data_IF_573874087106
#
_entry.id   IF_573874087106
#
_cell.length_a   1.000
_cell.length_b   1.000
_cell.length_c   1.000
_cell.angle_alpha   90.00
_cell.angle_beta   90.00
_cell.angle_gamma   90.00
#
_symmetry.space_group_name_H-M   'P 1'
#
loop_
_entity.id
_entity.type
_entity.pdbx_description
1 polymer ?
#
# COMPACT_ATOMS: atom_id res chain seq x y z
N UNK A 1 -29.05 31.85 -15.59
CA UNK A 1 -30.07 30.72 -15.24
C UNK A 1 -29.75 29.93 -16.38
N UNK A 2 -29.43 28.62 -15.86
CA UNK A 2 -29.03 27.22 -16.60
C UNK A 2 -27.11 27.26 -16.92
N UNK A 3 -26.99 26.80 -15.97
CA UNK A 3 -25.42 26.77 -16.09
C UNK A 3 -25.55 25.33 -17.19
N UNK A 4 -24.47 25.01 -18.42
CA UNK A 4 -24.80 24.46 -19.33
C UNK A 4 -24.03 23.09 -18.84
N UNK A 5 -24.93 21.97 -18.46
CA UNK A 5 -24.41 20.29 -18.58
C UNK A 5 -23.37 20.08 -18.42
N UNK A 6 -22.93 20.23 -17.42
CA UNK A 6 -21.55 18.87 -16.92
C UNK A 6 -22.12 17.39 -17.01
N UNK A 7 -22.01 16.86 -18.06
CA UNK A 7 -22.64 15.48 -18.06
C UNK A 7 -21.87 14.51 -17.51
N UNK A 8 -22.59 13.80 -16.37
CA UNK A 8 -22.30 13.11 -15.29
C UNK A 8 -21.68 11.35 -16.42
N UNK A 9 -20.17 11.62 -16.52
CA UNK A 9 -20.06 10.82 -17.69
C UNK A 9 -19.28 9.65 -16.53
N UNK A 10 -18.65 9.51 -15.72
CA UNK A 10 -18.33 9.24 -14.96
C UNK A 10 -19.04 7.35 -14.03
N UNK A 11 -19.10 6.69 -14.43
CA UNK A 11 -19.52 5.52 -14.31
C UNK A 11 -18.81 5.19 -12.98
N UNK A 12 -19.66 4.96 -11.27
CA UNK A 12 -19.14 4.38 -10.48
C UNK A 12 -19.97 3.62 -9.12
N UNK A 13 -19.50 3.73 -8.42
CA UNK A 13 -20.27 2.65 -7.10
C UNK A 13 -19.41 3.30 -6.02
N UNK A 14 -20.43 3.70 -5.03
CA UNK A 14 -20.08 4.79 -4.12
C UNK A 14 -20.69 4.09 -2.66
N UNK A 15 -20.17 4.15 -1.49
CA UNK A 15 -20.72 3.87 -0.72
C UNK A 15 -21.31 5.41 0.56
N UNK A 16 -22.57 5.61 0.81
CA UNK A 16 -23.13 7.07 1.21
C UNK A 16 -23.77 6.95 2.49
N UNK A 17 -23.16 6.15 3.75
CA UNK A 17 -23.26 6.09 4.72
C UNK A 17 -22.54 5.03 5.27
N UNK A 18 -21.91 5.10 6.53
CA UNK A 18 -21.24 4.13 7.43
C UNK A 18 -21.79 2.81 7.22
N UNK A 19 -22.76 2.04 6.73
CA UNK A 19 -22.81 0.66 6.19
C UNK A 19 -21.51 0.22 5.52
N UNK A 20 -21.34 1.25 4.82
CA UNK A 20 -19.89 0.71 3.35
C UNK A 20 -20.92 0.21 2.78
N UNK A 21 -21.93 0.11 2.40
CA UNK A 21 -23.02 -0.25 0.84
C UNK A 21 -22.50 0.17 0.02
N UNK A 22 -21.70 -0.22 -0.88
CA UNK A 22 -21.33 0.24 -2.39
C UNK A 22 -22.89 0.05 -3.31
N UNK A 23 -23.20 1.22 -3.93
CA UNK A 23 -24.63 1.43 -4.84
C UNK A 23 -24.14 1.92 -5.83
N UNK A 24 -25.06 2.06 -7.15
CA UNK A 24 -24.09 2.52 -8.27
C UNK A 24 -24.34 4.62 -8.20
N UNK A 25 -23.38 4.74 -8.77
CA UNK A 25 -23.32 6.49 -8.87
C UNK A 25 -22.29 7.04 -10.20
N UNK A 26 -23.26 8.26 -10.53
CA UNK A 26 -22.74 8.79 -11.36
C UNK A 26 -21.86 10.33 -10.68
N UNK A 27 -21.03 10.60 -11.77
CA UNK A 27 -19.88 12.29 -11.56
C UNK A 27 -18.97 12.80 -12.28
N UNK A 28 -18.78 13.91 -12.44
CA UNK A 28 -17.88 14.09 -13.37
C UNK A 28 -16.38 14.22 -12.69
N UNK A 29 -15.42 13.77 -13.45
CA UNK A 29 -14.28 14.56 -12.85
C UNK A 29 -13.64 15.58 -13.81
N UNK A 30 -12.92 16.09 -13.45
CA UNK A 30 -12.24 17.54 -13.80
C UNK A 30 -11.44 17.03 -15.42
N UNK A 31 -11.42 18.16 -16.52
CA UNK A 31 -10.88 17.78 -17.82
C UNK A 31 -9.18 17.66 -17.23
N UNK A 32 -8.45 16.78 -18.34
CA UNK A 32 -7.33 16.62 -18.25
C UNK A 32 -6.16 18.10 -18.77
N UNK A 33 -6.16 18.50 -17.23
CA UNK A 33 -5.10 19.79 -17.35
C UNK A 33 -3.71 19.04 -18.46
N UNK A 34 -2.85 20.10 -18.40
CA UNK A 34 -1.52 20.51 -19.29
C UNK A 34 -0.42 18.82 -18.98
N UNK A 35 -0.64 18.55 -17.51
CA UNK A 35 0.20 17.59 -16.78
C UNK A 35 -0.04 16.17 -16.52
N UNK A 36 -1.72 16.35 -16.78
CA UNK A 36 -2.49 15.26 -16.51
C UNK A 36 -2.60 14.23 -17.33
N UNK A 37 -2.60 12.63 -16.82
CA UNK A 37 -2.82 11.83 -17.71
C UNK A 37 -4.43 10.87 -17.10
N UNK A 38 -5.18 10.86 -18.48
CA UNK A 38 -6.37 10.11 -17.97
C UNK A 38 -6.63 8.59 -18.45
N UNK A 39 -6.61 8.11 -17.78
CA UNK A 39 -6.99 6.88 -17.74
C UNK A 39 -8.13 5.57 -17.56
N UNK A 40 -8.69 4.89 -19.16
CA UNK A 40 -9.98 4.19 -18.29
C UNK A 40 -9.06 3.06 -18.14
N UNK A 41 -10.39 2.77 -16.69
CA UNK A 41 -10.08 2.02 -15.86
C UNK A 41 -10.26 0.55 -15.78
N UNK A 42 -9.14 -0.38 -16.00
CA UNK A 42 -9.32 -1.65 -16.53
C UNK A 42 -9.87 -2.73 -15.28
N UNK A 43 -9.05 -2.11 -14.39
CA UNK A 43 -9.06 -3.03 -13.14
C UNK A 43 -8.67 -2.49 -12.00
N UNK A 44 -8.83 -2.20 -11.03
CA UNK A 44 -9.06 -1.94 -9.54
C UNK A 44 -9.06 -2.89 -8.30
N UNK A 45 -7.64 -3.20 -7.37
CA UNK A 45 -7.79 -3.81 -6.44
C UNK A 45 -8.44 -3.59 -5.49
N UNK A 46 -9.00 -4.94 -4.56
CA UNK A 46 -9.36 -4.31 -2.88
C UNK A 46 -8.56 -4.80 -2.10
N UNK A 47 -8.35 -3.74 -1.40
CA UNK A 47 -8.02 -3.63 -0.06
C UNK A 47 -8.66 -3.38 1.12
N UNK A 48 -8.16 -3.79 2.29
CA UNK A 48 -8.84 -3.31 3.89
C UNK A 48 -9.30 -1.63 3.96
N UNK A 49 -8.40 -0.98 3.37
CA UNK A 49 -8.61 0.65 3.89
C UNK A 49 -9.61 0.67 3.03
N UNK A 50 -10.15 0.25 1.68
CA UNK A 50 -11.55 0.51 1.27
C UNK A 50 -12.76 0.31 2.02
N UNK A 51 -12.27 -0.70 2.91
CA UNK A 51 -13.90 -1.50 3.56
C UNK A 51 -14.23 -0.77 5.17
N UNK A 52 -12.57 0.24 5.14
CA UNK A 52 -12.47 0.74 6.46
C UNK A 52 -12.62 2.06 6.30
N UNK A 53 -12.63 2.64 5.32
CA UNK A 53 -13.10 3.95 4.69
C UNK A 53 -14.16 3.71 4.06
N UNK A 54 -15.01 3.15 3.74
CA UNK A 54 -16.22 2.90 3.38
C UNK A 54 -17.42 2.71 4.68
N UNK A 55 -16.89 2.46 5.51
CA UNK A 55 -17.63 1.75 6.91
C UNK A 55 -16.84 2.79 7.94
N UNK A 56 -16.78 3.90 7.79
CA UNK A 56 -16.13 5.51 8.22
C UNK A 56 -14.97 4.90 9.85
N UNK A 57 -14.73 3.94 9.64
CA UNK A 57 -13.55 3.43 11.01
C UNK A 57 -12.76 4.64 10.99
N UNK A 58 -12.32 5.43 10.31
CA UNK A 58 -11.49 6.59 10.74
C UNK A 58 -12.25 7.74 11.35
N UNK A 59 -13.34 7.79 11.40
CA UNK A 59 -14.83 8.92 11.88
C UNK A 59 -14.22 9.90 10.61
N UNK A 60 -13.65 9.91 9.69
CA UNK A 60 -13.27 11.17 8.44
C UNK A 60 -13.71 10.92 7.04
N UNK A 61 -14.95 10.01 7.33
CA UNK A 61 -15.17 9.49 5.83
C UNK A 61 -15.99 10.83 5.06
N UNK A 62 -16.02 11.11 4.12
CA UNK A 62 -16.36 12.23 2.97
C UNK A 62 -17.53 11.84 2.44
N UNK A 63 -18.53 11.12 2.51
CA UNK A 63 -19.70 10.60 1.50
C UNK A 63 -20.61 11.45 0.41
N UNK A 64 -20.44 11.26 -0.63
CA UNK A 64 -20.51 10.34 -0.93
C UNK A 64 -19.32 9.33 -1.80
N UNK A 65 -18.63 8.43 -1.18
CA UNK A 65 -17.41 7.59 -0.91
C UNK A 65 -16.65 6.88 -2.07
N UNK A 66 -16.00 6.91 -3.13
CA UNK A 66 -15.96 6.38 -3.99
C UNK A 66 -14.77 5.59 -3.82
N UNK A 67 -14.38 3.99 -3.51
CA UNK A 67 -13.27 3.68 -2.89
C UNK A 67 -12.16 3.21 -4.18
N UNK A 68 -11.21 2.20 -3.65
CA UNK A 68 -10.27 2.04 -4.98
C UNK A 68 -8.79 2.75 -5.09
N UNK A 69 -8.00 2.02 -4.67
CA UNK A 69 -6.26 3.32 -5.12
C UNK A 69 -5.56 1.76 -5.25
N UNK A 70 -5.90 1.41 -5.99
CA UNK A 70 -4.96 -0.06 -6.73
C UNK A 70 -5.84 -0.54 -7.96
N UNK A 71 -5.30 1.55 -8.82
CA UNK A 71 -5.73 1.35 -10.05
C UNK A 71 -4.68 0.87 -10.85
N UNK A 72 -5.44 0.28 -12.48
CA UNK A 72 -5.01 -0.38 -13.50
C UNK A 72 -5.56 0.21 -14.59
N UNK A 73 -5.08 1.08 -15.54
CA UNK A 73 -5.88 1.05 -16.96
C UNK A 73 -4.75 1.48 -18.13
N UNK A 74 -5.83 1.51 -18.96
CA UNK A 74 -5.14 2.09 -20.34
C UNK A 74 -5.19 3.48 -20.38
N UNK A 75 -4.20 4.60 -20.74
CA UNK A 75 -4.27 5.54 -20.85
C UNK A 75 -5.18 6.32 -22.23
N UNK A 76 -5.92 6.85 -22.30
CA UNK A 76 -7.22 7.48 -23.40
C UNK A 76 -6.75 9.12 -23.47
N UNK A 77 -6.15 9.36 -22.39
CA UNK A 77 -5.89 11.39 -23.22
C UNK A 77 -4.45 11.58 -22.05
N UNK A 78 -3.53 12.41 -22.59
CA UNK A 78 -2.72 12.90 -21.69
C UNK A 78 -2.34 14.44 -22.19
N UNK A 79 -2.01 15.08 -20.97
CA UNK A 79 -2.05 16.26 -20.94
C UNK A 79 -0.64 17.03 -22.32
N UNK A 80 -0.59 18.41 -22.34
CA UNK A 80 0.25 18.64 -23.36
C UNK A 80 1.72 18.93 -23.12
N UNK A 81 2.04 18.93 -21.67
CA UNK A 81 3.24 18.57 -20.88
C UNK A 81 3.74 17.34 -20.85
N UNK A 82 2.83 16.23 -20.99
CA UNK A 82 3.18 15.16 -20.20
C UNK A 82 4.07 14.28 -21.46
N UNK A 83 5.31 13.86 -20.85
CA UNK A 83 6.20 12.89 -21.71
C UNK A 83 6.29 12.07 -21.62
N UNK A 84 5.91 11.07 -20.46
CA UNK A 84 6.49 9.66 -19.68
C UNK A 84 5.59 8.81 -20.35
N UNK A 85 4.27 9.41 -20.66
CA UNK A 85 3.27 8.90 -21.46
C UNK A 85 2.44 8.50 -22.48
N UNK A 86 2.05 8.02 -23.03
CA UNK A 86 1.05 8.07 -24.50
C UNK A 86 -0.04 7.66 -24.11
N UNK A 87 -0.95 7.92 -25.12
CA UNK A 87 -2.24 7.16 -25.71
C UNK A 87 -2.20 5.59 -25.45
N UNK A 88 -2.77 4.71 -24.94
CA UNK A 88 -2.66 3.10 -25.29
C UNK A 88 -1.38 2.30 -24.16
N UNK A 89 -0.69 3.02 -23.54
CA UNK A 89 0.14 2.61 -22.22
C UNK A 89 -0.24 1.77 -20.87
N UNK A 90 -0.17 1.36 -20.67
CA UNK A 90 -0.19 0.74 -19.36
C UNK A 90 -0.12 1.01 -18.24
N UNK A 91 -0.81 1.52 -17.95
CA UNK A 91 -0.53 2.47 -16.55
C UNK A 91 -0.92 1.61 -15.08
N UNK A 92 -1.07 2.11 -14.30
CA UNK A 92 -1.33 2.57 -12.71
C UNK A 92 -1.18 3.16 -11.85
N UNK A 93 -2.28 3.57 -11.22
CA UNK A 93 -2.21 4.80 -10.13
C UNK A 93 -2.66 4.19 -8.69
N UNK A 94 -1.30 4.29 -7.85
CA UNK A 94 -1.83 4.01 -6.63
C UNK A 94 -2.28 4.72 -5.38
N UNK A 95 -1.86 4.92 -4.30
CA UNK A 95 -2.41 5.20 -2.90
C UNK A 95 -2.47 7.13 -3.09
N UNK A 96 -2.26 7.83 -3.97
CA UNK A 96 -1.90 8.95 -4.18
C UNK A 96 -1.97 10.05 -5.67
N UNK A 97 -2.30 10.78 -5.34
CA UNK A 97 -3.24 11.12 -6.97
C UNK A 97 -2.36 13.00 -7.42
N UNK A 98 -1.88 13.35 -6.06
CA UNK A 98 -1.32 14.77 -6.17
C UNK A 98 -0.54 15.08 -4.67
N UNK A 99 0.21 16.37 -4.95
CA UNK A 99 1.12 16.88 -3.59
C UNK A 99 1.51 18.27 -3.77
N UNK A 100 2.42 18.69 -3.10
CA UNK A 100 2.35 19.94 -3.90
C UNK A 100 3.69 20.63 -4.51
N UNK A 101 4.48 19.18 -4.92
CA UNK A 101 5.55 18.67 -5.88
C UNK A 101 6.32 20.07 -6.06
N UNK A 102 6.84 21.19 -4.63
CA UNK A 102 7.73 22.09 -4.46
C UNK A 102 8.35 22.12 -3.36
N UNK A 103 8.09 21.21 -1.70
CA UNK A 103 8.40 21.08 -0.92
C UNK A 103 9.91 19.79 -1.15
N UNK A 104 11.14 20.03 0.23
CA UNK A 104 12.21 19.51 -0.20
C UNK A 104 11.49 17.94 -0.32
N UNK A 105 10.75 17.44 0.27
CA UNK A 105 10.51 15.87 0.38
C UNK A 105 9.62 15.49 -1.19
N UNK A 106 8.75 16.44 -1.69
CA UNK A 106 8.62 16.14 -2.73
C UNK A 106 9.79 15.92 -3.98
N UNK A 107 10.85 16.89 -3.81
CA UNK A 107 11.78 16.96 -4.63
C UNK A 107 12.61 15.34 -5.20
N UNK A 108 13.02 15.49 -3.29
CA UNK A 108 13.44 14.00 -3.05
C UNK A 108 12.58 12.38 -3.64
N UNK A 109 11.39 12.61 -4.07
CA UNK A 109 10.52 11.79 -4.41
C UNK A 109 10.18 11.03 -3.33
N UNK A 110 9.74 11.44 -2.68
CA UNK A 110 8.88 11.35 -1.13
C UNK A 110 8.06 11.96 -0.84
N UNK A 111 6.64 12.14 -1.88
CA UNK A 111 5.56 12.52 -1.92
C UNK A 111 4.64 12.10 -1.25
N UNK A 112 4.81 10.97 -0.51
CA UNK A 112 3.84 10.86 0.64
C UNK A 112 4.23 10.86 1.90
N UNK A 113 5.53 11.90 1.93
CA UNK A 113 5.81 12.90 3.23
C UNK A 113 5.73 14.32 2.70
N UNK A 114 4.95 14.55 2.19
CA UNK A 114 4.96 15.99 1.10
C UNK A 114 4.39 16.75 2.27
N UNK A 115 5.37 18.05 3.07
CA UNK A 115 4.69 18.91 4.14
C UNK A 115 3.84 19.81 3.76
N UNK A 116 3.13 20.02 2.67
CA UNK A 116 1.63 20.58 2.53
C UNK A 116 0.68 19.39 2.43
N UNK A 117 0.96 18.16 2.71
CA UNK A 117 -0.17 17.16 3.04
C UNK A 117 0.18 16.29 1.23
N UNK A 118 0.04 15.16 2.02
CA UNK A 118 -0.19 13.98 0.66
C UNK A 118 -2.04 14.02 0.43
N UNK A 119 -2.07 14.00 -1.11
CA UNK A 119 -3.39 13.81 -1.93
C UNK A 119 -3.64 12.58 -2.09
N UNK A 120 -4.76 11.80 -1.27
CA UNK A 120 -5.00 10.32 -1.47
C UNK A 120 -5.65 10.31 -2.44
N UNK A 121 -5.78 9.35 -3.18
CA UNK A 121 -6.43 8.61 -4.33
C UNK A 121 -7.95 8.85 -4.11
N UNK A 122 -8.56 8.59 -2.86
CA UNK A 122 -9.79 8.70 -2.64
C UNK A 122 -10.27 9.53 -1.45
N UNK A 123 -11.30 10.21 -0.54
CA UNK A 123 -11.73 10.99 0.25
C UNK A 123 -11.06 11.84 0.84
N UNK A 124 -9.69 12.01 -0.45
CA UNK A 124 -8.88 13.29 0.09
C UNK A 124 -9.58 14.54 -0.36
N UNK A 125 -8.87 16.12 -0.32
CA UNK A 125 -9.43 17.25 -0.86
C UNK A 125 -8.38 17.28 -2.17
N UNK A 126 -8.61 17.59 -3.13
CA UNK A 126 -7.65 18.01 -4.30
C UNK A 126 -6.97 19.41 -4.21
N UNK A 127 -6.32 19.69 -5.54
CA UNK A 127 -5.83 21.18 -5.20
C UNK A 127 -6.72 22.06 -5.75
N UNK A 128 -8.08 21.60 -6.87
CA UNK A 128 -8.86 22.11 -7.08
C UNK A 128 -10.10 22.64 -6.06
N UNK A 129 -10.35 21.58 -4.73
CA UNK A 129 -10.83 21.70 -3.97
C UNK A 129 -12.51 20.56 -3.93
N UNK A 130 -12.35 19.68 -4.80
CA UNK A 130 -12.70 18.33 -5.01
C UNK A 130 -12.40 17.34 -4.18
N UNK A 131 -13.56 16.50 -3.67
CA UNK A 131 -13.28 15.47 -3.02
C UNK A 131 -12.49 14.61 -4.51
N UNK A 132 -11.52 13.82 -3.71
CA UNK A 132 -10.63 12.94 -4.98
C UNK A 132 -11.86 11.88 -4.61
N UNK A 133 -12.06 10.78 -5.30
CA UNK A 133 -13.16 9.66 -5.95
C UNK A 133 -12.19 8.53 -6.47
N UNK A 134 -11.46 7.39 -6.32
CA UNK A 134 -10.94 6.43 -6.42
C UNK A 134 -11.57 5.54 -7.63
N UNK A 135 -10.80 4.10 -8.04
CA UNK A 135 -10.55 3.52 -8.71
C UNK A 135 -12.29 2.34 -9.37
N UNK A 136 -12.93 2.39 -8.00
CA UNK A 136 -14.34 1.81 -8.47
C UNK A 136 -15.01 2.82 -9.62
N UNK A 137 -14.53 3.16 -10.39
CA UNK A 137 -15.30 4.34 -11.15
C UNK A 137 -14.54 3.76 -12.67
N UNK A 138 -15.25 4.28 -13.77
CA UNK A 138 -15.00 3.72 -15.37
C UNK A 138 -13.33 4.59 -16.02
N UNK A 139 -12.91 6.06 -15.21
CA UNK A 139 -12.11 6.01 -15.50
C UNK A 139 -11.69 6.90 -14.61
N UNK A 140 -10.28 7.87 -14.37
CA UNK A 140 -9.81 8.48 -13.60
C UNK A 140 -8.73 9.33 -14.16
N UNK A 141 -8.48 10.93 -13.83
CA UNK A 141 -7.86 11.72 -14.70
C UNK A 141 -6.56 12.15 -13.02
N UNK A 142 -5.35 11.80 -13.46
CA UNK A 142 -3.94 12.09 -12.48
C UNK A 142 -3.03 13.22 -13.06
N UNK A 143 -2.39 13.40 -12.06
CA UNK A 143 -0.95 14.31 -12.61
C UNK A 143 0.16 13.09 -12.57
N UNK A 144 0.47 13.00 -14.03
CA UNK A 144 1.18 11.96 -14.39
C UNK A 144 2.26 11.69 -13.28
N UNK A 145 3.17 12.55 -12.58
CA UNK A 145 3.58 11.96 -11.57
C UNK A 145 3.28 11.14 -10.83
N UNK A 146 2.61 10.79 -10.82
CA UNK A 146 1.24 9.83 -9.94
C UNK A 146 1.39 8.61 -10.85
N UNK A 147 1.52 8.13 -11.60
CA UNK A 147 1.22 7.73 -12.63
C UNK A 147 2.65 6.30 -12.96
N UNK A 148 2.04 5.12 -12.69
CA UNK A 148 3.21 4.16 -12.84
C UNK A 148 3.16 3.16 -13.90
N UNK A 149 4.14 3.35 -15.06
CA UNK A 149 4.61 2.69 -16.03
C UNK A 149 4.38 0.90 -15.56
N UNK A 150 3.35 0.29 -16.67
CA UNK A 150 3.31 -0.93 -16.55
C UNK A 150 3.65 -1.89 -17.38
N UNK A 151 5.04 -2.32 -17.67
CA UNK A 151 5.42 -3.41 -18.59
C UNK A 151 4.25 -4.21 -19.57
N UNK A 152 4.00 -3.95 -21.21
CA UNK A 152 3.03 -4.22 -21.47
C UNK A 152 3.19 -6.19 -20.82
N UNK A 153 4.28 -7.15 -21.38
CA UNK A 153 3.80 -8.16 -20.93
C UNK A 153 3.18 -8.93 -19.51
N UNK A 154 3.41 -7.79 -18.56
CA UNK A 154 2.80 -7.57 -17.39
C UNK A 154 1.06 -7.86 -17.00
N UNK A 155 0.40 -9.46 -16.13
CA UNK A 155 -0.73 -8.93 -16.33
C UNK A 155 -1.48 -8.19 -15.48
N UNK A 156 -2.28 -6.98 -16.12
CA UNK A 156 -2.72 -5.94 -15.42
C UNK A 156 -3.15 -6.31 -13.91
N UNK A 157 -4.21 -7.11 -14.36
CA UNK A 157 -5.18 -7.67 -12.93
C UNK A 157 -4.23 -8.02 -11.55
N UNK A 158 -3.11 -8.53 -12.03
CA UNK A 158 -1.99 -8.84 -11.39
C UNK A 158 -0.44 -7.43 -10.74
N UNK A 159 -1.08 -6.68 -11.39
CA UNK A 159 -0.19 -5.17 -11.09
C UNK A 159 -1.10 -4.53 -10.40
N UNK A 160 -2.44 -4.20 -9.74
CA UNK A 160 -3.37 -3.68 -8.77
C UNK A 160 -2.70 -3.77 -7.73
N UNK A 161 -2.48 -5.03 -6.89
CA UNK A 161 -2.26 -5.15 -5.82
C UNK A 161 -0.52 -4.49 -5.27
N UNK A 162 -0.02 -4.67 -6.12
CA UNK A 162 0.89 -3.74 -6.04
C UNK A 162 1.70 -2.68 -5.95
N UNK A 163 0.66 -1.89 -6.43
CA UNK A 163 0.51 0.04 -6.42
C UNK A 163 -0.12 0.15 -4.93
N UNK A 164 -0.25 -0.94 -3.77
CA UNK A 164 -0.15 -0.27 -2.40
C UNK A 164 -0.07 -1.62 -1.43
N UNK A 165 -0.35 -2.85 -1.63
CA UNK A 165 0.41 -3.72 -0.63
C UNK A 165 1.80 -4.04 -0.98
N UNK A 166 1.93 -4.04 -2.09
CA UNK A 166 3.27 -4.43 -2.64
C UNK A 166 4.25 -3.33 -2.36
N UNK A 167 3.95 -2.19 -2.38
CA UNK A 167 4.93 -0.73 -2.52
C UNK A 167 5.15 -0.83 -0.78
N UNK A 168 4.16 -0.92 -0.29
CA UNK A 168 4.12 -0.93 1.31
C UNK A 168 5.51 -1.67 1.94
N UNK A 169 5.79 -2.98 2.01
CA UNK A 169 6.65 -3.81 2.11
C UNK A 169 7.42 -4.06 1.28
N UNK A 170 7.27 -3.71 -0.05
CA UNK A 170 8.93 -3.41 -1.10
C UNK A 170 9.62 -2.13 -0.46
N UNK A 171 9.27 -0.72 -0.18
CA UNK A 171 9.71 0.52 0.74
C UNK A 171 10.44 0.07 1.61
N UNK A 172 10.28 -0.20 2.70
CA UNK A 172 11.24 -0.73 4.31
C UNK A 172 12.28 -1.74 3.48
N UNK A 173 11.69 -2.94 2.86
CA UNK A 173 12.42 -3.51 2.29
C UNK A 173 14.14 -3.11 1.47
N UNK A 174 13.83 -2.21 0.27
CA UNK A 174 14.91 -1.28 -0.02
C UNK A 174 15.65 -0.75 1.01
N UNK A 175 14.66 0.42 1.70
CA UNK A 175 15.36 1.55 2.14
C UNK A 175 16.40 0.97 3.03
N UNK A 176 16.33 -0.54 4.20
CA UNK A 176 16.94 -0.92 5.04
C UNK A 176 17.95 -2.06 4.27
N UNK A 177 18.08 -2.20 3.25
CA UNK A 177 18.54 -3.26 2.19
C UNK A 177 18.68 -4.64 2.36
N UNK A 178 17.33 -4.48 2.46
CA UNK A 178 16.97 -6.02 2.70
C UNK A 178 16.35 -7.06 1.31
N UNK A 179 17.36 -6.52 0.21
CA UNK A 179 17.44 -7.04 -0.82
C UNK A 179 18.61 -7.66 -1.24
N UNK A 180 19.49 -8.46 -0.66
CA UNK A 180 20.68 -9.11 -0.45
C UNK A 180 20.71 -10.33 0.28
N UNK A 181 20.71 -11.12 -0.77
CA UNK A 181 20.28 -12.65 -0.90
C UNK A 181 21.47 -13.13 0.49
N UNK A 182 20.33 -14.37 1.20
CA UNK A 182 20.91 -15.02 2.18
C UNK A 182 20.51 -14.25 3.69
N UNK A 183 20.10 -13.06 3.84
CA UNK A 183 19.63 -12.57 4.66
C UNK A 183 18.29 -12.96 5.37
N UNK A 184 17.69 -13.05 6.29
CA UNK A 184 16.84 -13.71 7.30
C UNK A 184 15.72 -12.70 7.43
N UNK A 185 14.33 -13.03 6.92
CA UNK A 185 13.31 -11.74 6.74
C UNK A 185 12.19 -12.80 7.61
N UNK A 186 11.85 -11.82 8.86
CA UNK A 186 10.26 -12.22 9.44
C UNK A 186 9.72 -11.85 8.92
N UNK A 187 8.07 -12.10 8.73
CA UNK A 187 6.85 -12.00 8.25
C UNK A 187 5.43 -12.20 9.79
N UNK A 188 5.17 -11.29 10.30
CA UNK A 188 4.14 -10.98 11.30
C UNK A 188 3.04 -11.05 10.29
N UNK A 189 2.23 -11.97 10.40
CA UNK A 189 0.68 -11.84 9.75
C UNK A 189 0.74 -12.28 8.47
N UNK A 190 -0.35 -13.70 8.20
CA UNK A 190 0.02 -13.59 6.61
C UNK A 190 -1.29 -12.93 5.80
N UNK A 191 -1.58 -11.83 5.34
CA UNK A 191 -2.67 -10.79 5.09
C UNK A 191 -2.54 -9.98 3.34
N UNK A 192 -2.94 -9.52 2.79
CA UNK A 192 -2.69 -8.77 1.57
C UNK A 192 -1.23 -8.70 1.43
N UNK A 193 -0.23 -7.90 2.17
CA UNK A 193 0.59 -7.22 2.82
C UNK A 193 1.64 -8.28 3.25
N UNK A 194 1.57 -9.34 4.07
CA UNK A 194 2.34 -10.57 4.26
C UNK A 194 2.62 -11.53 3.68
N UNK A 195 1.44 -11.85 2.48
CA UNK A 195 2.04 -12.29 0.96
C UNK A 195 3.01 -11.39 -0.27
N UNK A 196 2.67 -10.54 0.01
CA UNK A 196 3.47 -9.50 -0.89
C UNK A 196 4.97 -9.72 -0.23
N UNK A 197 5.34 -9.80 0.89
CA UNK A 197 6.05 -9.50 1.86
C UNK A 197 7.37 -11.01 1.55
N UNK A 198 6.62 -12.07 1.58
CA UNK A 198 6.90 -13.19 1.09
C UNK A 198 7.82 -13.08 -0.14
N UNK A 199 6.54 -13.08 -1.14
CA UNK A 199 7.50 -12.76 -2.14
C UNK A 199 8.11 -11.95 -3.00
N UNK A 200 8.21 -10.78 -2.02
CA UNK A 200 9.53 -10.38 -2.27
C UNK A 200 10.56 -10.35 -1.84
N UNK A 201 10.76 -11.27 -0.37
CA UNK A 201 11.32 -11.88 0.65
C UNK A 201 12.16 -13.02 -0.74
N UNK A 202 11.26 -13.94 -1.06
CA UNK A 202 11.53 -15.24 -1.58
C UNK A 202 12.77 -14.47 -2.77
N UNK A 203 12.19 -13.38 -4.16
CA UNK A 203 12.89 -13.23 -5.09
C UNK A 203 13.89 -12.10 -4.72
N UNK A 204 14.42 -11.77 -3.76
CA UNK A 204 15.58 -11.23 -3.17
C UNK A 204 16.31 -12.14 -2.49
N UNK A 205 16.00 -13.79 -2.58
CA UNK A 205 17.01 -14.63 -2.23
C UNK A 205 16.74 -14.82 -0.75
N UNK A 206 16.65 -14.19 0.40
CA UNK A 206 16.37 -14.30 1.60
C UNK A 206 15.82 -15.35 1.77
N UNK A 207 16.10 -15.74 3.38
CA UNK A 207 15.66 -16.49 3.98
C UNK A 207 13.87 -16.14 5.02
N UNK A 208 12.84 -16.94 4.79
CA UNK A 208 11.96 -15.87 4.80
C UNK A 208 10.72 -17.41 6.15
N UNK A 209 10.66 -16.44 7.43
CA UNK A 209 10.23 -17.24 8.32
C UNK A 209 8.73 -16.43 8.51
N UNK A 210 7.72 -16.92 7.88
CA UNK A 210 6.13 -16.27 8.88
C UNK A 210 6.34 -16.67 10.51
N UNK A 211 5.50 -15.76 10.94
CA UNK A 211 4.59 -15.78 12.31
C UNK A 211 3.60 -15.73 12.18
N UNK A 212 2.81 -16.82 12.90
CA UNK A 212 0.93 -16.68 12.41
C UNK A 212 0.40 -16.84 13.71
N UNK A 213 -0.83 -17.07 14.28
CA UNK A 213 -1.35 -16.66 15.80
C UNK A 213 -2.13 -18.32 15.68
N UNK A 214 -2.20 -19.00 14.36
CA UNK A 214 -2.96 -20.21 13.88
C UNK A 214 -2.09 -21.02 12.51
N UNK A 215 -2.58 -22.01 13.18
CA UNK A 215 -1.62 -23.20 11.77
C UNK A 215 -2.50 -22.93 10.32
N UNK A 216 -3.75 -22.30 10.01
CA UNK A 216 -4.38 -22.39 8.71
C UNK A 216 -3.98 -22.12 7.92
N UNK A 217 -2.95 -21.18 8.31
CA UNK A 217 -2.02 -20.93 6.85
C UNK A 217 -0.74 -21.41 6.38
N UNK A 218 -0.55 -22.43 7.17
CA UNK A 218 1.12 -23.27 6.98
C UNK A 218 1.22 -23.59 5.70
N UNK A 219 0.15 -24.30 5.21
CA UNK A 219 0.27 -25.02 3.71
C UNK A 219 0.68 -23.81 2.62
N UNK A 220 -0.29 -23.33 2.63
CA UNK A 220 -0.25 -21.61 1.71
C UNK A 220 1.15 -20.81 1.50
N UNK A 221 1.72 -20.92 3.14
CA UNK A 221 2.66 -20.25 3.55
C UNK A 221 4.16 -20.90 2.85
N UNK A 222 3.92 -22.05 3.10
CA UNK A 222 5.27 -23.55 2.68
C UNK A 222 5.28 -23.82 1.06
N UNK A 223 4.27 -23.92 0.91
CA UNK A 223 3.77 -24.36 -0.33
C UNK A 223 3.88 -23.96 -1.65
N UNK A 224 2.95 -23.24 -1.04
CA UNK A 224 2.68 -22.24 -2.55
C UNK A 224 3.52 -21.12 -2.37
N UNK A 225 3.47 -19.90 -1.42
CA UNK A 225 4.59 -18.90 -0.94
C UNK A 225 6.06 -18.56 -1.32
N UNK A 226 6.43 -20.45 -1.00
CA UNK A 226 7.57 -20.60 -0.63
C UNK A 226 8.52 -20.04 0.49
N UNK A 227 7.79 -20.17 1.77
CA UNK A 227 8.73 -19.54 2.62
C UNK A 227 8.96 -20.49 3.49
N UNK A 228 10.29 -20.73 4.00
CA UNK A 228 11.30 -21.05 4.71
C UNK A 228 10.83 -21.93 6.06
N UNK A 229 10.19 -21.12 6.92
CA UNK A 229 9.95 -21.50 8.06
C UNK A 229 8.45 -21.06 8.32
N UNK A 230 7.22 -21.65 9.41
CA UNK A 230 6.31 -21.18 10.01
C UNK A 230 6.32 -21.56 10.87
N UNK A 231 6.14 -20.47 11.88
CA UNK A 231 5.82 -20.68 13.54
C UNK A 231 4.90 -20.06 13.72
N UNK A 232 4.24 -20.59 14.91
CA UNK A 232 3.01 -20.30 15.70
C UNK A 232 3.86 -19.51 16.46
N UNK A 233 3.62 -17.89 16.56
CA UNK A 233 3.73 -17.00 17.70
C UNK A 233 3.57 -17.08 19.03
N UNK A 234 2.52 -18.41 19.47
CA UNK A 234 2.10 -18.71 21.07
C UNK A 234 3.20 -19.98 21.16
N UNK A 235 3.84 -20.24 20.40
CA UNK A 235 4.72 -21.50 20.40
C UNK A 235 5.97 -21.24 21.07
N UNK A 236 6.20 -21.04 22.37
CA UNK A 236 7.55 -20.38 22.97
C UNK A 236 8.65 -21.20 22.64
N UNK A 237 9.16 -22.47 22.57
CA UNK A 237 10.12 -23.41 21.95
C UNK A 237 10.38 -22.92 20.71
N UNK A 238 9.46 -22.74 19.72
CA UNK A 238 10.22 -22.79 18.73
C UNK A 238 10.42 -21.36 18.25
N UNK A 239 9.74 -20.22 19.23
CA UNK A 239 10.08 -18.72 19.09
C UNK A 239 11.48 -18.19 20.39
N UNK A 240 11.71 -19.39 20.61
CA UNK A 240 13.25 -18.93 21.37
C UNK A 240 13.93 -19.61 20.41
N UNK A 241 13.63 -21.10 20.35
CA UNK A 241 14.54 -20.95 19.11
C UNK A 241 15.45 -20.50 18.06
N UNK A 242 14.48 -19.48 17.49
CA UNK A 242 14.92 -18.05 16.63
C UNK A 242 15.45 -16.88 17.23
N UNK A 243 16.02 -17.19 18.43
CA UNK A 243 16.15 -15.66 19.05
C UNK A 243 17.84 -15.03 18.27
N UNK A 244 17.76 -14.27 18.02
CA UNK A 244 18.97 -13.28 17.44
C UNK A 244 18.69 -13.58 16.06
N UNK A 245 18.21 -14.73 15.32
CA UNK A 245 17.94 -15.15 13.98
C UNK A 245 17.80 -14.62 12.71
N UNK A 246 17.11 -13.20 12.80
CA UNK A 246 16.60 -12.72 11.87
C UNK A 246 17.19 -11.10 11.62
N UNK A 247 17.60 -10.43 10.41
CA UNK A 247 18.20 -9.52 10.37
C UNK A 247 16.71 -8.40 10.25
N UNK A 248 15.62 -8.93 10.24
CA UNK A 248 14.53 -7.94 9.42
C UNK A 248 13.33 -8.52 9.77
N UNK A 249 12.40 -8.07 10.51
CA UNK A 249 10.78 -8.07 10.98
C UNK A 249 9.74 -6.86 9.78
N UNK A 250 9.33 -7.52 9.05
CA UNK A 250 8.04 -7.03 8.45
C UNK A 250 6.81 -7.20 9.16
N UNK A 251 5.94 -5.93 9.79
CA UNK A 251 4.89 -6.68 11.14
C UNK A 251 3.68 -6.27 10.01
N UNK A 252 3.12 -6.83 9.37
CA UNK A 252 1.42 -6.40 8.60
C UNK A 252 0.52 -7.28 9.41
N UNK A 253 0.65 -7.15 11.15
CA UNK A 253 -0.90 -7.67 11.69
C UNK A 253 -1.48 -6.10 11.80
N UNK A 254 -2.70 -5.99 11.86
CA UNK A 254 -3.88 -5.16 12.29
C UNK A 254 -4.30 -5.04 13.65
N UNK A 255 -3.84 -6.25 14.11
CA UNK A 255 -4.33 -6.43 15.41
C UNK A 255 -3.22 -6.46 16.50
N UNK A 256 -3.87 -5.92 17.93
CA UNK A 256 -2.89 -5.75 18.79
C UNK A 256 -2.26 -6.80 18.79
N UNK A 257 -0.56 -6.44 19.45
CA UNK A 257 0.37 -7.92 19.60
C UNK A 257 1.54 -7.80 20.73
N UNK A 258 1.68 -8.35 21.61
CA UNK A 258 3.21 -7.66 21.82
C UNK A 258 4.60 -8.18 21.22
N UNK A 259 5.24 -6.90 21.59
CA UNK A 259 6.16 -6.28 20.22
C UNK A 259 7.73 -7.06 20.59
N UNK A 260 7.62 -6.68 22.28
CA UNK A 260 8.87 -7.87 22.82
C UNK A 260 9.54 -9.33 22.08
N UNK A 261 8.87 -9.88 22.47
CA UNK A 261 9.06 -11.53 21.95
C UNK A 261 9.70 -11.65 20.44
N UNK A 262 8.94 -10.32 19.24
CA UNK A 262 9.13 -10.56 18.07
C UNK A 262 10.43 -9.82 18.15
N UNK A 263 11.05 -8.92 19.08
CA UNK A 263 12.10 -7.76 18.90
C UNK A 263 13.33 -8.73 19.18
N UNK A 264 13.20 -9.75 20.08
CA UNK A 264 14.12 -10.61 20.73
C UNK A 264 14.72 -11.79 19.83
N UNK A 265 14.06 -11.77 18.23
CA UNK A 265 14.33 -12.34 17.07
C UNK A 265 15.30 -12.30 16.54
N UNK A 266 14.88 -10.94 16.68
CA UNK A 266 16.43 -9.96 15.83
C UNK A 266 17.55 -10.12 16.19
N UNK A 267 18.53 -9.84 15.27
CA UNK A 267 19.73 -10.53 15.55
C UNK A 267 19.99 -8.51 16.12
N UNK A 268 21.67 -8.60 16.42
CA UNK A 268 22.20 -7.08 16.42
C UNK A 268 21.97 -5.97 15.57
N UNK A 269 21.84 -5.47 15.45
CA UNK A 269 21.51 -4.12 14.43
C UNK A 269 19.95 -4.41 13.70
N UNK A 270 19.61 -5.92 14.30
CA UNK A 270 18.06 -6.45 13.44
C UNK A 270 17.05 -5.03 13.26
N UNK A 271 16.26 -5.38 12.78
CA UNK A 271 15.33 -3.66 11.92
C UNK A 271 14.14 -4.56 12.51
N UNK A 272 12.55 -4.33 13.19
CA UNK A 272 11.39 -4.16 12.97
C UNK A 272 10.94 -3.39 12.17
N UNK A 273 10.18 -3.24 11.36
CA UNK A 273 9.25 -2.20 10.95
C UNK A 273 7.66 -2.75 10.58
N UNK A 274 7.10 -2.01 11.17
CA UNK A 274 5.33 -1.77 11.41
C UNK A 274 5.23 -1.19 10.01
N UNK A 275 4.11 -1.87 9.61
CA UNK A 275 3.45 -1.62 8.35
C UNK A 275 1.96 -1.79 8.65
N UNK A 276 1.39 -2.39 9.59
CA UNK A 276 0.09 -2.39 10.44
C UNK A 276 -0.18 -1.58 11.28
N UNK A 277 -1.37 -1.52 11.60
CA UNK A 277 -2.15 -0.22 12.60
C UNK A 277 -2.85 -0.87 13.84
N UNK A 278 -2.09 -1.51 15.19
CA UNK A 278 -2.40 -1.73 15.94
C UNK A 278 -2.57 -0.20 16.64
N UNK A 279 -3.72 -0.83 17.82
CA UNK A 279 -3.71 0.05 18.49
C UNK A 279 -3.08 1.39 19.70
N UNK A 280 -2.22 0.49 20.36
CA UNK A 280 -1.07 0.86 20.69
C UNK A 280 0.24 0.06 20.67
N UNK A 281 1.06 0.69 20.69
CA UNK A 281 2.75 0.09 21.08
C UNK A 281 3.43 0.39 22.12
N UNK A 282 3.20 -0.86 22.56
CA UNK A 282 4.55 -0.90 23.92
C UNK A 282 5.24 -2.06 23.88
N UNK A 283 6.86 -1.66 23.79
CA UNK A 283 7.91 -3.11 24.61
C UNK A 283 8.67 -1.74 25.84
N UNK A 284 9.46 -3.02 26.40
CA UNK A 284 10.55 -2.44 27.12
C UNK A 284 12.03 -1.95 25.88
N UNK A 285 12.26 -0.72 26.48
CA UNK A 285 13.89 0.35 26.11
C UNK A 285 14.87 -1.02 25.95
N UNK A 286 15.03 -1.57 27.10
CA UNK A 286 16.27 -2.74 26.86
C UNK A 286 15.73 -3.85 25.49
N UNK A 287 15.35 -3.91 25.19
CA UNK A 287 14.71 -4.60 23.56
C UNK A 287 15.31 -4.26 22.37
N UNK A 288 15.49 -2.75 22.40
CA UNK A 288 16.06 -1.99 21.53
C UNK A 288 17.21 -2.35 21.91
N UNK A 289 17.62 -1.22 23.27
CA UNK A 289 18.92 -0.97 23.29
C UNK A 289 19.91 -1.66 23.74
N UNK A 290 19.36 -2.99 23.79
CA UNK A 290 20.39 -4.24 24.70
C UNK A 290 21.06 -4.82 23.26
N UNK A 291 19.92 -4.85 22.04
CA UNK A 291 19.95 -5.62 20.70
C UNK A 291 20.77 -4.51 19.42
N UNK A 292 21.00 -3.14 20.18
CA UNK A 292 21.26 -1.95 19.03
C UNK A 292 20.20 -1.92 17.78
N UNK A 293 18.65 -2.53 18.18
CA UNK A 293 18.19 -2.64 17.31
C UNK A 293 17.28 -1.58 16.71
N UNK A 294 16.43 -1.31 15.41
CA UNK A 294 15.78 -0.28 15.23
C UNK A 294 13.91 -0.60 15.09
N UNK A 295 13.41 0.27 15.79
CA UNK A 295 11.93 -0.08 15.54
C UNK A 295 11.91 1.25 14.38
N UNK A 296 11.18 0.80 13.46
CA UNK A 296 10.57 1.88 12.24
C UNK A 296 9.52 1.67 12.05
N UNK A 297 8.45 2.74 10.97
CA UNK A 297 7.55 2.65 10.17
C UNK A 297 7.84 2.75 8.84
N UNK A 298 6.97 2.21 8.42
CA UNK A 298 6.59 2.68 6.81
C UNK A 298 5.25 2.96 6.32
N UNK A 299 4.76 4.02 5.90
CA UNK A 299 3.77 4.28 4.91
C UNK A 299 3.94 3.90 3.05
N UNK A 300 2.86 3.76 2.99
CA UNK A 300 2.75 3.65 1.60
C UNK A 300 3.56 4.62 0.65
N UNK A 301 4.96 3.70 -0.29
CA UNK A 301 6.19 4.11 -0.48
C UNK A 301 5.97 4.77 -1.97
N UNK A 302 7.00 5.39 -2.33
CA UNK A 302 6.77 5.90 -3.54
C UNK A 302 8.06 5.42 -4.72
N UNK A 303 7.19 5.18 -5.99
CA UNK A 303 8.51 4.38 -6.17
C UNK A 303 9.62 4.80 -7.08
#
# INVERSE_FOLDING_TARGET
>A
MASDGVTENCLAWAARDPSGVLSPYKFSRRAVGVDDVSLKITHCGVCYADVFWTRNGFGDSRYPLVPGHEIVGIVKEVGSNVRGFRVGDHVGVGTMVNSCRDCEYCNDDLENCCSKGRISTFNGVDVDGTITKGGYSSYIVVHERFCFKIPNEYPLALAAPLLCAGITVYSPMIRHKMNIPGKSLGVIGLGGLGHMAVKFGKAFGLKVTIFSTSISKKEEALNLLGADNFVISSDQEHMKALTKSLDFIVDTASGDHPFDPYLELLKIGGIYTLVGFPSEIKFSPASLNIGLRTFSGSMTGVA
#
